data_IF_159826472473
#
_entry.id   IF_159826472473
#
_cell.length_a   1.000
_cell.length_b   1.000
_cell.length_c   1.000
_cell.angle_alpha   90.00
_cell.angle_beta   90.00
_cell.angle_gamma   90.00
#
_symmetry.space_group_name_H-M   'P 1'
#
loop_
_entity.id
_entity.type
_entity.pdbx_description
1 polymer ?
#
# COMPACT_ATOMS: atom_id res chain seq x y z
N UNK A 1 1.42 -11.75 -2.27
CA UNK A 1 0.77 -10.52 -1.58
C UNK A 1 0.68 -10.39 -0.71
N UNK A 2 1.29 -9.52 0.36
CA UNK A 2 1.68 -8.74 1.72
C UNK A 2 0.77 -8.59 2.37
N UNK A 3 0.36 -8.95 3.36
CA UNK A 3 -1.36 -8.62 4.10
C UNK A 3 -0.27 -8.28 5.57
N UNK A 4 -1.06 -7.25 6.20
CA UNK A 4 -0.57 -7.32 8.01
C UNK A 4 -2.30 -6.61 8.52
N UNK A 5 -1.99 -6.68 9.73
CA UNK A 5 -3.29 -6.26 10.77
C UNK A 5 -2.90 -5.04 11.44
N UNK A 6 -3.32 -3.84 11.50
CA UNK A 6 -2.84 -2.34 12.12
C UNK A 6 -3.76 -1.66 12.78
N UNK A 7 -4.46 -1.72 13.76
CA UNK A 7 -5.21 -0.77 15.19
C UNK A 7 -6.75 -0.93 14.59
N UNK A 8 -6.86 -2.86 13.98
CA UNK A 8 -8.02 -3.19 14.06
C UNK A 8 -8.54 -3.13 12.32
N UNK A 9 -7.68 -2.85 11.65
CA UNK A 9 -7.87 -2.76 10.25
C UNK A 9 -6.86 -3.85 9.51
N UNK A 10 -7.67 -4.77 8.22
CA UNK A 10 -6.42 -5.36 7.71
C UNK A 10 -6.32 -4.01 6.94
N UNK A 11 -4.36 -4.55 6.24
CA UNK A 11 -3.96 -3.57 5.13
C UNK A 11 -3.82 -5.01 4.27
N UNK A 12 -3.91 -4.65 3.06
CA UNK A 12 -3.53 -5.22 1.84
C UNK A 12 -2.57 -4.48 1.39
N UNK A 13 -1.05 -5.10 0.79
CA UNK A 13 -0.38 -4.07 0.27
C UNK A 13 -0.85 -4.80 -1.51
N UNK A 14 -0.93 -3.61 -2.36
CA UNK A 14 -1.11 -3.82 -3.90
C UNK A 14 -0.33 -3.15 -4.47
N UNK A 15 1.01 -4.23 -4.77
CA UNK A 15 2.22 -4.36 -5.49
C UNK A 15 2.02 -4.73 -6.40
N UNK A 16 2.82 -4.55 -7.71
CA UNK A 16 2.64 -5.08 -8.92
C UNK A 16 4.46 -4.80 -9.15
N UNK A 17 4.57 -5.74 -10.70
CA UNK A 17 6.00 -5.63 -10.91
C UNK A 17 5.48 -4.75 -12.02
N UNK A 18 6.80 -3.42 -12.20
CA UNK A 18 6.84 -1.78 -13.24
C UNK A 18 6.81 -2.31 -14.75
N UNK A 19 5.88 -1.28 -15.28
CA UNK A 19 5.59 -2.30 -16.70
C UNK A 19 6.78 -1.13 -17.67
N UNK A 20 7.20 -1.31 -18.69
CA UNK A 20 8.02 -0.57 -19.53
C UNK A 20 9.55 -0.52 -19.55
N UNK A 21 10.05 0.77 -19.59
CA UNK A 21 11.55 0.76 -19.21
C UNK A 21 11.93 0.37 -17.61
N UNK A 22 11.32 0.09 -16.44
CA UNK A 22 11.83 -0.53 -15.12
C UNK A 22 11.34 -2.01 -15.04
N UNK A 23 11.46 -2.79 -16.72
CA UNK A 23 11.49 -4.13 -16.52
C UNK A 23 12.19 -4.87 -15.47
N UNK A 24 12.08 -5.09 -14.02
CA UNK A 24 12.37 -5.63 -13.28
C UNK A 24 12.17 -4.97 -11.73
N UNK A 25 12.04 -4.04 -11.61
CA UNK A 25 11.54 -3.52 -10.47
C UNK A 25 10.27 -3.20 -10.12
N UNK A 26 9.53 -2.93 -9.43
CA UNK A 26 8.60 -2.90 -8.65
C UNK A 26 7.79 -1.77 -7.78
N UNK A 27 6.45 -1.80 -8.40
CA UNK A 27 5.90 -0.80 -7.88
C UNK A 27 4.66 -1.10 -7.12
N UNK A 28 4.13 0.07 -6.50
CA UNK A 28 2.56 -0.24 -5.54
C UNK A 28 1.76 1.18 -6.07
N UNK A 29 0.39 0.84 -6.34
CA UNK A 29 -0.34 1.54 -6.17
C UNK A 29 -1.39 2.10 -4.95
N UNK A 30 -1.74 1.57 -4.10
CA UNK A 30 -1.95 1.93 -2.58
C UNK A 30 -2.24 0.83 -2.11
N UNK A 31 -1.99 0.78 -0.97
CA UNK A 31 -2.63 -0.48 0.33
C UNK A 31 -4.68 -0.33 0.02
N UNK A 32 -4.61 -1.32 0.03
CA UNK A 32 -6.36 -1.59 0.22
C UNK A 32 -6.69 -2.02 1.69
N UNK A 33 -7.29 -0.95 2.65
CA UNK A 33 -7.84 -1.43 4.10
C UNK A 33 -8.82 -2.06 4.25
N UNK A 34 -9.16 -2.85 5.40
CA UNK A 34 -10.06 -3.85 5.69
C UNK A 34 -10.86 -3.11 7.13
N UNK A 35 -11.64 -3.01 7.41
CA UNK A 35 -12.22 -2.89 8.75
C UNK A 35 -12.93 -3.96 9.55
N UNK A 36 -12.92 -4.14 10.55
CA UNK A 36 -13.02 -5.10 12.10
C UNK A 36 -13.78 -6.13 11.27
N UNK A 37 -15.08 -5.04 10.04
CA UNK A 37 -16.47 -5.80 9.55
C UNK A 37 -16.52 -6.41 8.39
N UNK A 38 -15.16 -6.42 7.77
CA UNK A 38 -14.77 -6.55 6.74
C UNK A 38 -14.71 -5.91 5.50
N UNK A 39 -15.63 -4.50 5.22
CA UNK A 39 -15.35 -3.69 5.05
C UNK A 39 -14.35 -2.80 3.86
N UNK A 40 -14.18 -2.38 2.71
CA UNK A 40 -13.07 -1.64 2.33
C UNK A 40 -12.82 -0.41 2.56
N UNK A 41 -11.92 -0.09 3.33
CA UNK A 41 -11.36 1.38 4.24
C UNK A 41 -11.10 1.77 2.54
N UNK A 42 -11.37 3.25 2.01
CA UNK A 42 -10.45 3.88 1.25
C UNK A 42 -9.41 4.60 2.10
N UNK A 43 -8.21 4.27 1.66
CA UNK A 43 -6.94 5.35 2.15
C UNK A 43 -6.92 6.82 1.03
N UNK A 44 -6.79 7.31 1.77
CA UNK A 44 -6.56 8.75 0.41
C UNK A 44 -5.09 8.14 -0.01
N UNK A 45 -5.30 8.33 -0.94
CA UNK A 45 -3.93 7.50 -2.06
C UNK A 45 -3.15 8.43 -1.78
N UNK A 46 -1.79 8.19 -1.33
CA UNK A 46 -0.86 9.40 -1.15
C UNK A 46 -0.65 9.82 -2.62
N UNK A 47 -0.38 11.38 -2.01
CA UNK A 47 -0.21 12.24 -3.36
C UNK A 47 1.50 12.20 -3.97
N UNK A 48 1.72 10.83 -3.97
CA UNK A 48 2.97 10.77 -4.25
C UNK A 48 2.34 11.21 -6.12
N UNK A 49 3.27 12.05 -6.47
CA UNK A 49 2.51 12.54 -8.06
C UNK A 49 3.31 11.49 -8.71
N UNK A 50 4.34 10.30 -7.97
CA UNK A 50 5.39 9.90 -9.57
C UNK A 50 5.05 8.37 -8.71
N UNK A 51 5.12 6.88 -9.68
CA UNK A 51 5.29 5.71 -9.05
C UNK A 51 6.28 5.67 -8.47
N UNK A 52 6.77 5.36 -7.01
CA UNK A 52 7.93 4.53 -6.40
C UNK A 52 8.17 2.98 -6.82
N UNK A 53 9.77 3.22 -7.34
CA UNK A 53 9.93 1.87 -8.25
C UNK A 53 10.83 1.35 -6.82
N UNK A 54 10.95 0.06 -6.66
CA UNK A 54 11.41 -0.96 -5.98
C UNK A 54 12.10 -2.06 -6.81
N UNK A 55 13.49 -2.46 -5.82
CA UNK A 55 14.06 -3.07 -6.56
C UNK A 55 13.15 -5.00 -6.35
N UNK A 56 12.83 -5.17 -5.55
CA UNK A 56 11.62 -6.51 -4.94
C UNK A 56 10.44 -6.13 -4.69
N UNK A 57 9.85 -7.39 -4.93
CA UNK A 57 8.32 -6.87 -4.43
C UNK A 57 7.93 -6.88 -3.18
N UNK A 58 8.85 -7.33 -1.83
CA UNK A 58 9.29 -6.77 -0.34
C UNK A 58 9.38 -5.67 0.12
N UNK A 59 10.09 -4.78 -0.55
CA UNK A 59 10.26 -3.87 -0.53
C UNK A 59 9.33 -2.87 -0.98
N UNK A 60 8.49 -3.13 -1.74
CA UNK A 60 7.67 -2.26 -2.38
C UNK A 60 6.38 -2.59 -1.30
N UNK A 61 5.99 -3.81 -1.08
CA UNK A 61 5.09 -3.93 -0.12
C UNK A 61 5.41 -3.63 1.47
N UNK A 62 6.69 -3.51 2.08
CA UNK A 62 6.61 -2.95 3.03
C UNK A 62 6.72 -1.29 3.04
N UNK A 63 7.12 -0.92 2.22
CA UNK A 63 6.70 0.47 1.81
C UNK A 63 5.05 1.28 1.75
N UNK A 64 4.56 -0.12 1.14
CA UNK A 64 3.00 0.37 0.85
C UNK A 64 2.62 0.24 1.86
N UNK A 65 3.16 -0.88 2.93
CA UNK A 65 2.53 -1.34 4.38
C UNK A 65 2.35 -0.04 5.50
N UNK A 66 3.78 0.56 5.12
CA UNK A 66 4.38 1.48 6.23
C UNK A 66 3.62 2.89 5.90
N UNK A 67 3.59 2.83 4.59
CA UNK A 67 2.73 4.17 3.85
C UNK A 67 0.95 4.46 4.67
N UNK A 68 0.13 3.42 4.61
CA UNK A 68 -1.24 2.47 5.01
C UNK A 68 -1.44 2.55 6.49
N UNK A 69 -0.12 2.61 7.37
CA UNK A 69 0.13 2.45 8.76
C UNK A 69 -0.19 4.26 9.00
N UNK A 70 0.82 4.94 8.28
CA UNK A 70 1.29 6.66 8.46
C UNK A 70 -0.04 6.88 8.10
N UNK A 71 -1.09 6.66 7.05
CA UNK A 71 -2.66 7.03 7.23
C UNK A 71 -3.28 6.74 7.94
N UNK A 72 -3.55 5.65 8.40
CA UNK A 72 -4.27 5.00 9.49
C UNK A 72 -3.90 6.19 10.97
N UNK A 73 -2.58 6.26 11.00
CA UNK A 73 -2.10 7.28 12.35
C UNK A 73 -2.45 8.55 12.29
N UNK A 74 -2.29 9.02 11.16
CA UNK A 74 -2.89 10.42 10.52
C UNK A 74 -4.34 10.44 10.76
N UNK A 75 -5.26 9.49 11.01
CA UNK A 75 -6.62 9.62 10.72
C UNK A 75 -7.19 9.87 9.43
N UNK A 76 -6.11 10.09 8.41
CA UNK A 76 -7.12 9.94 7.13
C UNK A 76 -7.34 9.00 6.25
N UNK A 77 -8.55 8.33 7.09
CA UNK A 77 -9.01 7.38 6.39
C UNK A 77 -10.54 7.48 6.72
N UNK A 78 -11.48 7.92 5.36
CA UNK A 78 -12.46 8.14 5.27
C UNK A 78 -13.70 7.18 4.82
#
# INVERSE_FOLDING_TARGET
MAEMEYSGYRIVANVRPAEGAHGGEWVFDAATLYDASGNKVELAAPVATEAQYFESEEAAAKVCLSQAKALIVAGDIG
#
